data_IF_058124279923
#
_entry.id   IF_058124279923
#
_cell.length_a   1.000
_cell.length_b   1.000
_cell.length_c   1.000
_cell.angle_alpha   90.00
_cell.angle_beta   90.00
_cell.angle_gamma   90.00
#
_symmetry.space_group_name_H-M   'P 1'
#
loop_
_entity.id
_entity.type
_entity.pdbx_description
1 polymer ?
#
# COMPACT_ATOMS: atom_id res chain seq x y z
N UNK A 1 -23.10 34.08 5.30
CA UNK A 1 -21.73 34.58 4.42
C UNK A 1 -21.21 33.09 3.90
N UNK A 2 -22.06 32.28 3.72
CA UNK A 2 -21.32 30.88 3.01
C UNK A 2 -22.22 30.30 2.17
N UNK A 3 -22.19 30.97 0.93
CA UNK A 3 -22.37 30.75 -0.71
C UNK A 3 -21.52 30.75 -1.70
N UNK A 4 -20.48 31.32 -1.40
CA UNK A 4 -19.14 31.80 -2.23
C UNK A 4 -18.04 30.66 -2.03
N UNK A 5 -17.71 29.56 -1.23
CA UNK A 5 -16.85 28.79 -1.71
C UNK A 5 -17.58 27.09 -2.11
N UNK A 6 -18.71 27.33 -2.31
CA UNK A 6 -19.20 25.91 -2.99
C UNK A 6 -19.18 26.56 -4.58
N UNK A 7 -19.13 27.68 -5.06
CA UNK A 7 -19.32 27.80 -6.35
C UNK A 7 -17.80 27.79 -7.16
N UNK A 8 -16.69 28.25 -6.40
CA UNK A 8 -14.83 27.99 -7.29
C UNK A 8 -14.83 27.01 -7.06
N UNK A 9 -15.22 25.43 -6.11
CA UNK A 9 -15.05 24.22 -6.23
C UNK A 9 -15.67 23.87 -7.36
N UNK A 10 -16.65 24.21 -7.82
CA UNK A 10 -17.30 23.46 -8.78
C UNK A 10 -16.65 23.71 -9.98
N UNK A 11 -16.56 25.57 -10.15
CA UNK A 11 -15.59 25.95 -11.48
C UNK A 11 -14.59 25.18 -12.19
N UNK A 12 -13.94 24.95 -11.24
CA UNK A 12 -12.66 23.49 -11.21
C UNK A 12 -12.63 22.12 -11.60
N UNK A 13 -13.62 21.96 -11.04
CA UNK A 13 -14.12 20.79 -11.73
C UNK A 13 -14.53 19.92 -12.89
N UNK A 14 -15.30 21.49 -13.95
CA UNK A 14 -15.60 21.58 -14.84
C UNK A 14 -14.09 21.84 -15.88
N UNK A 15 -13.29 22.09 -15.80
CA UNK A 15 -12.12 21.46 -16.60
C UNK A 15 -11.58 20.63 -17.20
N UNK A 16 -12.34 20.35 -17.96
CA UNK A 16 -12.41 18.73 -18.79
C UNK A 16 -11.14 17.89 -18.45
N UNK A 17 -11.29 17.28 -17.28
CA UNK A 17 -10.69 15.68 -16.90
C UNK A 17 -12.07 15.12 -17.41
N UNK A 18 -11.70 14.17 -18.05
CA UNK A 18 -12.92 13.13 -18.60
C UNK A 18 -13.62 12.47 -17.27
N UNK A 19 -14.36 12.17 -17.00
CA UNK A 19 -15.07 11.64 -16.16
C UNK A 19 -14.73 10.28 -15.25
N UNK A 20 -13.56 9.27 -16.38
CA UNK A 20 -12.80 8.17 -16.09
C UNK A 20 -11.58 8.60 -15.70
N UNK A 21 -11.14 10.09 -16.07
CA UNK A 21 -9.88 10.25 -14.67
C UNK A 21 -9.81 10.80 -13.83
N UNK A 22 -11.30 11.22 -13.51
CA UNK A 22 -11.26 11.68 -11.89
C UNK A 22 -11.82 10.88 -11.34
N UNK A 23 -12.61 9.56 -11.51
CA UNK A 23 -12.64 8.08 -10.97
C UNK A 23 -11.30 7.48 -10.56
N UNK A 24 -10.37 7.92 -11.54
CA UNK A 24 -9.05 7.11 -11.14
C UNK A 24 -8.49 7.98 -10.00
N UNK A 25 -8.03 8.98 -10.68
CA UNK A 25 -7.46 10.00 -9.33
C UNK A 25 -8.04 9.79 -7.93
N UNK A 26 -9.33 9.09 -7.69
CA UNK A 26 -10.10 9.47 -6.18
C UNK A 26 -9.81 7.80 -6.01
N UNK A 27 -9.77 6.72 -6.93
CA UNK A 27 -8.89 5.74 -6.05
C UNK A 27 -7.48 5.40 -5.87
N UNK A 28 -6.73 6.49 -6.54
CA UNK A 28 -5.71 6.45 -6.60
C UNK A 28 -5.26 7.63 -4.90
N UNK A 29 -6.03 7.96 -4.64
CA UNK A 29 -6.31 8.89 -3.27
C UNK A 29 -6.43 8.22 -2.30
N UNK A 30 -7.34 7.03 -2.57
CA UNK A 30 -7.92 6.06 -1.63
C UNK A 30 -7.21 5.34 -1.06
N UNK A 31 -6.40 4.74 -2.39
CA UNK A 31 -5.16 3.53 -2.13
C UNK A 31 -4.13 4.53 -1.29
N UNK A 32 -3.69 5.37 -1.34
CA UNK A 32 -2.44 6.45 -0.59
C UNK A 32 -2.42 6.36 0.85
N UNK A 33 -4.21 7.09 0.94
CA UNK A 33 -4.60 6.85 2.96
C UNK A 33 -4.97 5.89 3.34
N UNK A 34 -5.38 4.41 2.52
CA UNK A 34 -4.95 3.17 2.87
C UNK A 34 -3.85 2.67 3.39
N UNK A 35 -2.96 2.77 2.44
CA UNK A 35 -1.26 2.53 2.60
C UNK A 35 -1.13 3.29 3.64
N UNK A 36 -1.53 4.67 3.80
CA UNK A 36 -0.92 5.45 5.02
C UNK A 36 -1.49 5.06 6.59
N UNK A 37 -2.41 4.15 6.69
CA UNK A 37 -3.59 3.82 7.61
C UNK A 37 -2.64 2.45 7.80
N UNK A 38 -2.50 2.04 6.98
CA UNK A 38 -2.43 0.42 7.26
C UNK A 38 -0.55 0.62 7.84
N UNK A 39 0.62 1.26 7.70
CA UNK A 39 1.59 1.53 7.88
C UNK A 39 1.72 2.44 9.30
N UNK A 40 0.46 3.16 9.81
CA UNK A 40 0.26 3.78 10.80
C UNK A 40 -0.27 2.51 11.80
N UNK A 41 -0.98 1.36 11.46
CA UNK A 41 -1.23 0.23 12.67
C UNK A 41 0.12 -0.53 12.61
N UNK A 42 0.64 -0.79 11.78
CA UNK A 42 2.10 -1.64 11.35
C UNK A 42 2.65 -0.51 12.56
N UNK A 43 3.01 0.63 12.43
CA UNK A 43 3.51 0.76 13.45
C UNK A 43 3.86 0.78 14.86
N UNK A 44 2.44 0.55 15.41
CA UNK A 44 2.36 0.26 16.72
C UNK A 44 3.20 -1.42 17.21
N UNK A 45 3.94 -2.11 15.85
CA UNK A 45 4.26 -3.15 15.80
C UNK A 45 5.62 -3.70 15.35
N UNK A 46 6.31 -4.86 15.49
CA UNK A 46 7.69 -4.95 14.70
C UNK A 46 7.54 -6.01 13.97
N UNK A 47 6.39 -6.58 13.60
CA UNK A 47 6.52 -7.25 12.15
C UNK A 47 5.22 -6.49 11.38
N UNK A 48 4.63 -7.68 10.18
CA UNK A 48 3.67 -7.62 9.47
C UNK A 48 2.48 -8.29 10.04
N UNK A 49 1.58 -7.80 11.42
CA UNK A 49 0.25 -8.42 11.68
C UNK A 49 -0.73 -8.91 10.91
N UNK A 50 -1.18 -10.00 10.91
CA UNK A 50 -2.78 -10.41 10.49
C UNK A 50 -3.57 -9.67 11.37
N UNK A 51 -5.37 -10.07 10.71
CA UNK A 51 -6.23 -9.32 11.47
C UNK A 51 -6.44 -8.13 11.28
N UNK A 52 -6.19 -7.64 9.86
CA UNK A 52 -6.80 -5.92 9.56
C UNK A 52 -8.38 -6.08 9.21
N UNK A 53 -9.41 -5.63 9.04
CA UNK A 53 -10.52 -5.19 8.94
C UNK A 53 -10.86 -4.87 6.86
N UNK A 54 -10.72 -6.31 6.20
CA UNK A 54 -10.59 -5.91 4.89
C UNK A 54 -12.48 -6.05 4.27
N UNK A 55 -13.71 -5.72 5.17
CA UNK A 55 -15.11 -5.90 4.78
C UNK A 55 -15.04 -4.27 4.21
N UNK A 56 -14.38 -3.22 5.43
CA UNK A 56 -14.82 -1.96 5.16
C UNK A 56 -13.82 -0.97 5.53
N UNK A 57 -12.60 -1.26 5.69
CA UNK A 57 -11.11 -0.47 6.00
C UNK A 57 -10.37 -0.61 4.82
N UNK A 58 -10.32 -1.90 4.41
CA UNK A 58 -9.51 -2.11 3.41
C UNK A 58 -10.10 -2.88 2.18
N UNK A 59 -10.79 -2.27 1.75
CA UNK A 59 -11.87 -3.12 0.28
C UNK A 59 -11.18 -2.92 -0.88
N UNK A 60 -10.18 -2.17 -0.94
CA UNK A 60 -9.84 -1.92 -2.57
C UNK A 60 -9.07 -3.42 -2.72
N UNK A 61 -8.69 -3.41 -4.57
CA UNK A 61 -8.09 -4.47 -5.08
C UNK A 61 -7.08 -4.29 -5.29
N UNK A 62 -6.28 -3.96 -4.26
CA UNK A 62 -4.73 -3.39 -4.15
C UNK A 62 -3.83 -3.88 -5.26
N UNK A 63 -4.04 -5.22 -5.83
CA UNK A 63 -3.50 -5.43 -6.74
C UNK A 63 -3.58 -4.97 -7.99
N UNK A 64 -4.04 -4.20 -8.39
CA UNK A 64 -5.01 -3.27 -9.47
C UNK A 64 -4.04 -2.03 -9.80
N UNK A 65 -3.56 -1.89 -8.68
CA UNK A 65 -2.56 -0.57 -8.16
C UNK A 65 -1.22 -1.09 -8.34
N UNK A 66 -0.62 -2.60 -8.66
CA UNK A 66 0.80 -2.33 -8.61
C UNK A 66 1.65 -1.83 -9.77
N UNK A 67 0.69 -1.61 -10.96
CA UNK A 67 1.59 -0.64 -11.73
C UNK A 67 0.84 0.17 -12.69
N UNK A 68 0.61 1.35 -11.58
CA UNK A 68 -0.06 2.59 -12.26
C UNK A 68 0.77 3.54 -13.13
N UNK A 69 0.12 3.75 -13.97
CA UNK A 69 0.94 4.69 -14.82
C UNK A 69 0.82 6.04 -15.02
N UNK A 70 0.89 7.27 -15.73
CA UNK A 70 0.73 8.68 -15.77
C UNK A 70 0.49 9.51 -14.29
N UNK A 71 1.72 8.89 -13.69
CA UNK A 71 2.04 9.43 -12.25
C UNK A 71 3.48 9.96 -11.98
N UNK A 72 3.77 10.38 -11.52
CA UNK A 72 5.60 10.47 -10.73
C UNK A 72 5.66 9.61 -10.15
N UNK A 73 7.17 9.50 -10.86
CA UNK A 73 7.90 7.75 -10.70
C UNK A 73 7.98 7.67 -8.69
N UNK A 74 8.23 8.99 -7.98
CA UNK A 74 8.07 8.21 -6.75
C UNK A 74 6.49 8.14 -5.97
N UNK A 75 5.73 8.66 -6.60
CA UNK A 75 4.34 7.91 -5.84
C UNK A 75 4.02 6.74 -6.57
N UNK A 76 4.40 6.26 -7.84
CA UNK A 76 3.80 5.19 -8.31
C UNK A 76 4.64 4.04 -7.37
N UNK A 77 6.31 4.34 -7.11
CA UNK A 77 6.88 3.45 -5.59
C UNK A 77 6.35 3.68 -5.00
N UNK A 78 5.54 4.15 -4.16
CA UNK A 78 5.21 4.67 -2.79
C UNK A 78 3.82 3.34 -3.13
N UNK A 79 2.90 3.53 -4.27
CA UNK A 79 1.67 3.23 -4.38
C UNK A 79 2.15 1.62 -4.63
N UNK A 80 3.00 1.23 -5.41
CA UNK A 80 3.42 -0.25 -5.75
C UNK A 80 3.82 -0.69 -4.26
N UNK A 81 4.77 -0.23 -3.83
CA UNK A 81 5.60 -0.97 -2.58
C UNK A 81 4.12 -0.74 -1.12
N UNK A 82 3.57 0.59 -0.98
CA UNK A 82 2.74 0.39 -0.05
C UNK A 82 1.60 -1.10 -0.68
N UNK A 83 1.13 -1.24 -1.96
CA UNK A 83 -0.18 -2.23 -2.26
C UNK A 83 0.58 -3.38 -2.02
N UNK A 84 2.33 -3.83 -2.11
CA UNK A 84 2.77 -5.08 -1.68
C UNK A 84 2.90 -5.30 -0.27
N UNK A 85 3.10 -4.37 0.45
CA UNK A 85 2.86 -5.03 1.58
C UNK A 85 1.14 -4.76 2.27
N UNK A 86 0.62 -3.89 1.93
CA UNK A 86 -1.14 -4.76 1.87
C UNK A 86 -1.20 -5.86 1.42
N UNK A 87 -0.85 -6.55 0.44
CA UNK A 87 -1.12 -8.02 -0.01
C UNK A 87 -0.21 -9.19 0.81
N UNK A 88 1.20 -8.49 1.37
CA UNK A 88 1.61 -9.20 2.60
C UNK A 88 0.80 -9.40 3.78
N UNK A 89 0.31 -8.57 4.23
CA UNK A 89 -0.78 -8.72 5.32
C UNK A 89 -2.06 -9.31 5.16
N UNK A 90 -2.46 -9.33 4.11
CA UNK A 90 -3.47 -10.20 3.50
C UNK A 90 -2.79 -11.71 3.53
N UNK A 91 -2.01 -11.66 3.13
CA UNK A 91 -0.70 -13.36 2.86
C UNK A 91 -0.69 -13.71 4.14
N UNK A 92 -0.29 -13.01 5.29
CA UNK A 92 -0.34 -13.34 6.92
C UNK A 92 -2.08 -13.97 7.84
N UNK A 93 -2.97 -12.90 7.34
CA UNK A 93 -4.01 -13.06 7.41
C UNK A 93 -4.95 -14.13 7.08
N UNK A 94 -4.11 -14.88 5.61
CA UNK A 94 -4.48 -16.20 5.19
C UNK A 94 -3.77 -17.40 6.34
N UNK A 95 -2.58 -17.03 6.06
CA UNK A 95 -1.90 -18.00 7.12
C UNK A 95 -1.95 -18.57 8.47
N UNK A 96 -2.48 -17.61 9.29
CA UNK A 96 -3.13 -17.42 10.74
C UNK A 96 -4.25 -18.12 10.70
N UNK A 97 -5.16 -17.85 9.60
CA UNK A 97 -6.56 -18.63 9.26
C UNK A 97 -8.09 -18.02 9.37
N UNK A 98 -7.89 -16.72 9.37
CA UNK A 98 -8.85 -15.75 8.98
C UNK A 98 -8.99 -16.36 7.27
N UNK A 99 -8.06 -15.06 6.37
CA UNK A 99 -8.09 -15.40 5.00
C UNK A 99 -9.15 -15.34 4.43
N UNK A 100 -10.36 -14.65 5.06
CA UNK A 100 -11.48 -14.54 4.06
C UNK A 100 -11.58 -13.64 3.09
N UNK A 101 -11.01 -12.41 2.93
CA UNK A 101 -10.68 -11.65 1.83
C UNK A 101 -9.95 -11.86 0.59
N UNK A 102 -8.52 -12.81 1.20
CA UNK A 102 -7.89 -13.14 -0.25
C UNK A 102 -8.08 -14.66 -0.68
N UNK A 103 -8.72 -15.23 0.03
CA UNK A 103 -9.00 -16.72 -0.40
C UNK A 103 -9.92 -17.04 -1.36
N UNK A 104 -10.69 -16.40 -1.66
CA UNK A 104 -11.80 -16.14 -3.11
C UNK A 104 -10.92 -15.36 -4.13
N UNK A 105 -9.68 -14.33 -3.80
CA UNK A 105 -9.10 -13.53 -5.15
C UNK A 105 -7.78 -13.92 -5.32
N UNK A 106 -6.84 -15.12 -4.46
CA UNK A 106 -6.26 -15.38 -4.06
C UNK A 106 -5.37 -16.06 -6.00
N UNK A 107 -6.05 -16.45 -6.61
CA UNK A 107 -5.50 -16.49 -7.98
C UNK A 107 -5.29 -14.97 -9.12
N UNK A 108 -5.78 -14.77 -8.08
CA UNK A 108 -6.22 -13.22 -9.25
C UNK A 108 -4.92 -12.44 -8.49
N UNK A 109 -5.05 -12.10 -7.44
CA UNK A 109 -3.61 -11.89 -6.55
C UNK A 109 -2.06 -11.91 -7.15
N UNK A 110 -1.87 -13.32 -7.12
CA UNK A 110 -0.92 -13.98 -7.18
C UNK A 110 -0.64 -14.02 -8.95
N UNK A 111 -1.27 -13.82 -10.08
CA UNK A 111 -1.41 -13.57 -11.15
C UNK A 111 -0.80 -11.92 -11.61
N UNK A 112 -1.46 -11.03 -10.45
CA UNK A 112 -1.24 -9.77 -10.62
C UNK A 112 0.29 -9.66 -9.95
N UNK A 113 0.56 -10.47 -8.90
CA UNK A 113 1.77 -10.39 -8.36
C UNK A 113 2.83 -11.00 -8.88
N UNK A 114 2.31 -11.70 -10.24
CA UNK A 114 3.70 -12.47 -11.06
C UNK A 114 3.82 -11.26 -12.29
N UNK A 115 2.87 -10.68 -12.21
CA UNK A 115 3.32 -9.86 -13.72
C UNK A 115 4.06 -8.54 -13.36
N UNK A 116 3.87 -8.10 -11.85
CA UNK A 116 4.69 -7.24 -11.55
C UNK A 116 6.06 -7.41 -11.79
N UNK A 117 6.87 -6.18 -12.48
CA UNK A 117 8.43 -6.31 -11.79
C UNK A 117 8.25 -4.62 -11.83
N UNK A 118 9.82 -4.43 -11.04
CA UNK A 118 10.67 -3.33 -10.89
C UNK A 118 11.99 -3.43 -11.01
N UNK A 119 12.59 -2.19 -11.18
CA UNK A 119 14.34 -2.36 -11.53
C UNK A 119 14.68 -2.25 -9.96
N UNK A 120 14.31 -1.78 -9.05
CA UNK A 120 15.02 -0.98 -7.52
C UNK A 120 14.83 -3.29 -7.27
N UNK A 121 15.90 -3.07 -6.75
CA UNK A 121 16.56 -4.12 -5.69
C UNK A 121 15.82 -4.57 -5.09
N UNK A 122 15.32 -3.10 -3.65
CA UNK A 122 14.75 -3.33 -3.01
C UNK A 122 13.18 -3.38 -2.91
N UNK A 123 12.74 -3.56 -4.27
CA UNK A 123 11.48 -3.48 -4.29
C UNK A 123 11.36 -5.01 -5.13
N UNK A 124 12.27 -5.47 -6.05
CA UNK A 124 12.02 -6.45 -6.47
C UNK A 124 12.61 -7.62 -4.99
N UNK A 125 13.42 -7.40 -3.82
CA UNK A 125 12.99 -8.47 -2.85
C UNK A 125 12.00 -8.06 -1.99
N UNK A 126 11.14 -7.00 -2.05
CA UNK A 126 9.61 -7.50 -1.80
C UNK A 126 8.78 -8.12 -1.92
N UNK A 127 8.90 -8.10 -3.61
CA UNK A 127 7.92 -8.90 -4.46
C UNK A 127 8.23 -10.25 -3.67
N UNK A 128 9.65 -10.41 -4.29
CA UNK A 128 9.95 -12.27 -3.77
C UNK A 128 9.25 -12.77 -2.47
N UNK A 129 9.54 -11.41 -0.86
CA UNK A 129 8.86 -11.84 -0.26
C UNK A 129 7.32 -12.31 0.08
N UNK A 130 6.50 -11.08 -0.51
CA UNK A 130 5.23 -11.57 -1.00
C UNK A 130 4.90 -12.81 -2.29
N UNK A 131 5.19 -12.83 -3.08
CA UNK A 131 5.35 -14.64 -3.72
C UNK A 131 5.49 -15.72 -2.67
N UNK A 132 6.73 -15.32 -1.97
CA UNK A 132 6.16 -16.70 -0.82
C UNK A 132 5.43 -16.93 0.18
N UNK A 133 5.29 -15.69 0.43
CA UNK A 133 3.64 -15.15 1.16
C UNK A 133 2.66 -15.92 0.83
N UNK A 134 2.47 -15.56 -0.47
CA UNK A 134 0.98 -16.09 -1.48
C UNK A 134 1.03 -17.68 -1.38
N UNK A 135 2.49 -18.05 -1.85
CA UNK A 135 2.69 -19.74 -2.18
C UNK A 135 2.44 -20.32 -0.76
N UNK A 136 2.31 -20.29 0.10
CA UNK A 136 2.20 -20.67 1.77
C UNK A 136 1.22 -20.16 2.04
N UNK A 137 0.62 -19.55 1.86
CA UNK A 137 -1.13 -19.32 2.15
C UNK A 137 -1.56 -20.41 1.26
N UNK A 138 -1.58 -19.98 -0.17
CA UNK A 138 -2.25 -21.08 -1.00
C UNK A 138 -1.97 -22.55 -0.57
N UNK A 139 -0.61 -23.15 -0.05
CA UNK A 139 -0.43 -24.59 0.09
C UNK A 139 -1.08 -24.71 1.62
N UNK A 140 -1.97 -23.76 2.25
CA UNK A 140 -2.24 -24.03 3.71
C UNK A 140 -1.27 -24.63 5.17
N UNK A 141 -0.06 -24.10 4.12
CA UNK A 141 1.20 -24.27 5.44
C UNK A 141 1.01 -23.37 6.13
N UNK A 142 2.08 -23.66 7.48
CA UNK A 142 2.59 -23.01 8.53
C UNK A 142 3.13 -22.05 7.90
N UNK A 143 3.54 -20.58 8.69
CA UNK A 143 4.71 -19.74 8.61
C UNK A 143 6.08 -20.54 8.57
N UNK A 144 7.11 -19.76 8.42
CA UNK A 144 8.35 -20.56 7.92
C UNK A 144 9.12 -19.64 9.14
N UNK A 145 10.36 -19.79 9.40
CA UNK A 145 11.21 -18.95 9.83
C UNK A 145 11.77 -17.73 8.79
N UNK A 146 12.32 -18.54 8.04
CA UNK A 146 12.70 -17.75 6.64
C UNK A 146 11.45 -16.24 6.22
N UNK A 147 10.40 -16.89 5.98
CA UNK A 147 9.14 -16.28 5.96
C UNK A 147 8.84 -15.30 6.65
N UNK A 148 9.38 -15.63 8.23
CA UNK A 148 9.27 -14.53 9.27
C UNK A 148 10.62 -13.48 9.08
N UNK A 149 11.74 -13.92 9.08
CA UNK A 149 12.47 -13.02 9.15
C UNK A 149 12.69 -12.28 8.15
N UNK A 150 11.79 -12.59 6.75
CA UNK A 150 11.63 -11.90 5.55
C UNK A 150 10.60 -10.72 5.51
N UNK A 151 9.47 -11.01 6.45
CA UNK A 151 8.73 -10.44 6.94
C UNK A 151 8.85 -9.03 7.33
N UNK A 152 9.83 -9.86 8.61
CA UNK A 152 10.21 -8.48 9.64
C UNK A 152 10.89 -7.63 8.95
N UNK A 153 11.93 -8.04 7.73
CA UNK A 153 12.66 -6.88 7.07
C UNK A 153 12.27 -5.82 6.23
N UNK A 154 10.83 -6.62 5.79
CA UNK A 154 9.86 -6.03 5.33
C UNK A 154 9.32 -4.22 6.08
N UNK A 155 8.79 -5.11 7.27
CA UNK A 155 8.19 -4.08 7.91
C UNK A 155 9.38 -2.78 8.50
N UNK A 156 10.50 -3.64 9.09
CA UNK A 156 11.70 -2.46 9.03
C UNK A 156 11.92 -1.62 7.43
N UNK A 157 12.19 -1.94 6.68
CA UNK A 157 12.16 -1.63 5.80
C UNK A 157 11.20 -0.22 4.80
N UNK A 158 10.19 -0.80 4.40
CA UNK A 158 9.23 0.20 4.22
C UNK A 158 7.83 0.35 5.61
N UNK A 159 7.42 0.23 6.17
CA UNK A 159 6.66 0.42 7.02
C UNK A 159 7.41 1.35 8.38
N UNK A 160 8.26 1.00 8.79
CA UNK A 160 9.27 2.09 9.71
C UNK A 160 10.33 2.95 8.92
N UNK A 161 10.50 2.18 7.79
CA UNK A 161 11.37 3.17 6.84
C UNK A 161 10.28 4.41 6.33
N UNK A 162 9.28 4.36 6.14
CA UNK A 162 8.41 5.30 5.68
C UNK A 162 8.39 6.67 6.85
N UNK A 163 8.38 6.32 8.00
CA UNK A 163 8.46 7.35 8.85
C UNK A 163 9.57 7.67 9.45
N UNK A 164 10.97 6.90 9.13
CA UNK A 164 12.19 7.34 9.41
C UNK A 164 12.13 8.47 8.19
N UNK A 165 12.00 8.38 7.14
CA UNK A 165 12.11 9.17 5.56
C UNK A 165 10.82 10.59 5.80
N UNK A 166 10.07 10.53 6.53
CA UNK A 166 9.18 11.87 6.50
C UNK A 166 9.68 12.60 7.84
N UNK A 167 9.91 11.93 9.24
CA UNK A 167 10.71 12.95 10.02
C UNK A 167 11.81 13.34 9.55
N UNK A 168 12.90 12.80 8.47
CA UNK A 168 13.83 13.46 7.96
C UNK A 168 13.55 14.63 7.02
N UNK A 169 12.49 14.40 6.84
CA UNK A 169 12.13 14.99 5.27
C UNK A 169 11.62 16.76 6.66
N UNK A 170 10.92 16.70 7.39
CA UNK A 170 10.17 17.37 8.53
C UNK A 170 11.95 18.31 9.19
N UNK A 171 12.55 17.85 9.67
CA UNK A 171 14.02 17.69 9.98
C UNK A 171 14.45 18.64 9.67
N UNK A 172 14.86 18.59 8.06
CA UNK A 172 15.93 18.65 7.05
C UNK A 172 14.86 20.12 5.78
N UNK A 173 13.93 19.97 5.78
CA UNK A 173 13.31 21.24 5.10
C UNK A 173 12.67 22.62 5.73
N UNK A 174 13.54 23.25 5.29
CA UNK A 174 13.66 25.13 6.08
C UNK A 174 12.30 25.34 5.97
N UNK A 175 11.44 25.30 5.21
CA UNK A 175 9.85 25.56 5.80
C UNK A 175 9.36 25.29 6.98
N UNK A 176 10.12 24.47 7.59
CA UNK A 176 9.55 23.98 8.91
C UNK A 176 10.81 24.32 10.07
N UNK A 177 11.96 24.82 9.96
CA UNK A 177 12.40 25.46 10.46
C UNK A 177 11.99 26.79 11.58
N UNK A 178 11.38 26.43 12.74
CA UNK A 178 11.01 27.58 13.75
C UNK A 178 11.46 28.94 13.59
N UNK A 179 12.13 29.35 12.84
CA UNK A 179 13.09 30.91 12.29
C UNK A 179 12.07 31.41 11.74
N UNK A 180 11.09 31.37 11.25
CA UNK A 180 9.85 32.43 10.99
C UNK A 180 9.79 33.63 11.92
#
# INVERSE_FOLDING_TARGET
MIKINRQINHQYQDLHIPESDVSRWVELQEVERDICLLYHQLSEYSYIMSDFYYGNVYALRYWDFLDVGGIEPDRQSFIREGCLIMILAMAWDMIDGSGAFLKPRLAEVSAAVEDCSSEDERTRKLLAVVKLGLELASGGRSDTAEFVDLSNWAHREFVRGYFRKTAREFETNPYFSEDG
#
